data_IF_752914918432
#
_entry.id   IF_752914918432
#
_cell.length_a   1.000
_cell.length_b   1.000
_cell.length_c   1.000
_cell.angle_alpha   90.00
_cell.angle_beta   90.00
_cell.angle_gamma   90.00
#
_symmetry.space_group_name_H-M   'P 1'
#
loop_
_entity.id
_entity.type
_entity.pdbx_description
1 polymer ?
#
# COMPACT_ATOMS: atom_id res chain seq x y z
N UNK A 1 8.75 -11.17 12.26
CA UNK A 1 7.31 -10.79 12.46
C UNK A 1 6.71 -10.00 11.59
N UNK A 2 5.63 -9.93 10.76
CA UNK A 2 4.95 -9.24 9.66
C UNK A 2 3.99 -8.79 10.35
N UNK A 3 4.13 -7.71 10.32
CA UNK A 3 2.40 -6.82 10.36
C UNK A 3 1.66 -7.89 9.00
N UNK A 4 0.01 -8.27 9.57
CA UNK A 4 -0.77 -8.64 8.61
C UNK A 4 -1.71 -7.63 8.06
N UNK A 5 -1.76 -7.13 7.16
CA UNK A 5 -2.72 -6.15 6.51
C UNK A 5 -3.39 -7.07 5.52
N UNK A 6 -4.60 -6.67 5.66
CA UNK A 6 -5.20 -6.78 4.25
C UNK A 6 -5.71 -5.94 3.35
N UNK A 7 -6.57 -5.47 2.38
CA UNK A 7 -7.00 -4.53 1.86
C UNK A 7 -8.08 -5.38 0.72
N UNK A 8 -9.28 -4.66 0.66
CA UNK A 8 -10.05 -4.88 0.45
C UNK A 8 -11.06 -3.61 -0.76
N UNK A 9 -11.35 -3.98 -1.75
CA UNK A 9 -12.03 -2.90 -2.82
C UNK A 9 -10.86 -2.81 -4.03
N UNK A 10 -11.61 -1.58 -4.80
CA UNK A 10 -10.47 -1.27 -5.76
C UNK A 10 -10.43 0.71 -6.37
N UNK A 11 -9.58 0.73 -6.91
CA UNK A 11 -9.61 1.92 -7.41
C UNK A 11 -10.12 2.11 -9.21
N UNK A 12 -11.09 2.59 -9.36
CA UNK A 12 -11.46 2.53 -10.70
C UNK A 12 -10.66 3.17 -11.63
N UNK A 13 -10.55 3.02 -12.84
CA UNK A 13 -9.70 3.74 -13.75
C UNK A 13 -10.57 4.14 -15.46
N UNK A 14 -10.48 5.39 -15.06
CA UNK A 14 -11.17 5.83 -16.70
C UNK A 14 -10.65 6.23 -17.80
N UNK A 15 -10.72 6.46 -18.88
CA UNK A 15 -10.63 5.10 -19.72
C UNK A 15 -9.99 4.21 -19.02
N UNK A 16 -10.07 2.39 -19.05
CA UNK A 16 -9.80 1.51 -19.01
C UNK A 16 -8.05 1.44 -19.42
N UNK A 17 -7.31 1.11 -18.53
CA UNK A 17 -6.03 0.65 -18.90
C UNK A 17 -5.74 -0.05 -20.89
N UNK A 18 -4.80 0.37 -21.62
CA UNK A 18 -4.41 -0.32 -22.57
C UNK A 18 -3.68 -1.74 -22.08
N UNK A 19 -3.35 -2.52 -23.26
CA UNK A 19 -3.11 -4.14 -22.89
C UNK A 19 -1.03 -3.79 -22.27
N UNK A 20 -0.59 -2.13 -22.88
CA UNK A 20 0.61 -1.91 -22.53
C UNK A 20 0.79 -1.85 -21.44
N UNK A 21 0.48 -0.95 -20.96
CA UNK A 21 -0.32 -0.41 -19.51
C UNK A 21 -0.45 -1.58 -18.44
N UNK A 22 -1.23 -2.44 -18.85
CA UNK A 22 -1.45 -3.51 -17.94
C UNK A 22 -0.31 -4.41 -17.80
N UNK A 23 0.20 -4.78 -18.84
CA UNK A 23 1.77 -5.61 -18.96
C UNK A 23 2.79 -4.78 -18.39
N UNK A 24 3.46 -3.69 -18.21
CA UNK A 24 4.00 -3.42 -17.73
C UNK A 24 3.91 -3.02 -16.39
N UNK A 25 2.74 -2.21 -15.90
CA UNK A 25 2.05 -2.05 -14.58
C UNK A 25 2.38 -3.66 -13.52
N UNK A 26 1.83 -4.75 -13.96
CA UNK A 26 2.00 -5.64 -13.82
C UNK A 26 3.37 -6.22 -13.36
N UNK A 27 4.39 -6.10 -14.77
CA UNK A 27 5.69 -6.54 -14.20
C UNK A 27 6.11 -5.73 -13.14
N UNK A 28 6.08 -3.98 -13.02
CA UNK A 28 6.68 -2.96 -12.49
C UNK A 28 6.13 -4.05 -10.80
N UNK A 29 4.99 -3.94 -10.30
CA UNK A 29 4.62 -4.64 -9.24
C UNK A 29 5.43 -6.50 -9.00
N UNK A 30 5.07 -6.64 -9.73
CA UNK A 30 6.13 -8.47 -9.35
C UNK A 30 7.47 -8.37 -9.92
N UNK A 31 8.29 -6.67 -9.71
CA UNK A 31 9.73 -6.83 -9.40
C UNK A 31 10.37 -5.62 -8.48
N UNK A 32 11.53 -6.62 -7.89
CA UNK A 32 11.59 -5.35 -6.52
C UNK A 32 12.62 -4.21 -7.31
N UNK A 33 11.81 -2.88 -5.98
CA UNK A 33 12.40 -1.59 -6.61
C UNK A 33 13.60 -1.70 -6.15
N UNK A 34 14.73 -1.90 -6.75
CA UNK A 34 15.71 -0.98 -6.31
C UNK A 34 16.59 -0.28 -6.55
N UNK A 35 17.86 0.22 -6.61
CA UNK A 35 18.62 1.36 -6.96
C UNK A 35 19.41 1.06 -8.17
N UNK A 36 19.36 1.13 -9.03
CA UNK A 36 19.64 0.72 -10.77
C UNK A 36 20.49 1.39 -11.68
N UNK A 37 21.35 1.50 -12.14
CA UNK A 37 21.47 2.12 -13.49
C UNK A 37 20.56 2.06 -14.77
N UNK A 38 19.97 1.44 -14.97
CA UNK A 38 19.22 1.14 -15.95
C UNK A 38 18.20 1.86 -15.35
N UNK A 39 18.25 2.63 -14.23
CA UNK A 39 16.40 3.87 -14.07
C UNK A 39 15.49 3.54 -13.26
N UNK A 40 14.40 4.25 -12.73
CA UNK A 40 13.64 3.67 -11.42
C UNK A 40 12.50 2.80 -12.47
N UNK A 41 12.46 3.01 -13.53
CA UNK A 41 10.94 1.77 -14.14
C UNK A 41 11.82 1.25 -14.68
N UNK A 42 12.98 0.38 -14.72
CA UNK A 42 13.27 -0.88 -15.04
C UNK A 42 12.70 -2.14 -14.69
N UNK A 43 12.09 -3.13 -15.30
CA UNK A 43 11.33 -3.70 -15.00
C UNK A 43 11.71 -5.52 -15.39
N UNK A 44 12.98 -5.80 -15.63
CA UNK A 44 13.80 -6.56 -16.65
C UNK A 44 15.05 -7.20 -15.98
N UNK A 45 14.46 -6.75 -14.08
CA UNK A 45 16.18 -7.92 -13.77
C UNK A 45 15.87 -8.99 -13.68
N UNK A 46 16.68 -9.81 -13.57
CA UNK A 46 16.98 -11.27 -13.69
C UNK A 46 16.96 -12.11 -12.14
N UNK A 47 16.94 -13.10 -12.02
CA UNK A 47 16.11 -13.81 -10.66
C UNK A 47 14.91 -13.86 -10.54
N UNK A 48 14.72 -14.19 -9.02
CA UNK A 48 13.04 -14.15 -8.76
C UNK A 48 13.01 -12.46 -8.08
N UNK A 49 11.37 -11.92 -8.91
CA UNK A 49 10.98 -10.81 -8.52
C UNK A 49 12.05 -10.02 -8.93
N UNK A 50 12.75 -10.35 -10.10
CA UNK A 50 14.23 -9.02 -10.48
C UNK A 50 15.16 -9.07 -9.28
N UNK A 51 15.56 -10.11 -8.46
CA UNK A 51 16.63 -9.79 -7.15
C UNK A 51 17.79 -10.56 -7.76
N UNK A 52 18.13 -11.00 -8.87
CA UNK A 52 19.46 -11.23 -9.21
C UNK A 52 20.80 -10.50 -9.11
N UNK A 53 21.48 -10.71 -9.60
CA UNK A 53 23.05 -10.25 -9.47
C UNK A 53 23.51 -9.48 -10.54
N UNK A 54 22.55 -8.93 -11.05
CA UNK A 54 22.66 -7.62 -12.00
C UNK A 54 23.89 -6.45 -11.66
N UNK A 55 24.18 -6.42 -13.03
CA UNK A 55 25.47 -5.45 -12.69
C UNK A 55 25.34 -4.15 -12.49
N UNK A 56 24.11 -3.90 -13.06
CA UNK A 56 23.50 -2.62 -12.58
C UNK A 56 22.63 -2.19 -11.29
N UNK A 57 22.59 -3.31 -10.40
CA UNK A 57 22.58 -3.26 -9.61
C UNK A 57 23.15 -2.63 -8.75
N UNK A 58 23.21 -0.43 -8.27
CA UNK A 58 23.68 -0.15 -7.33
C UNK A 58 23.65 -0.16 -5.73
N UNK A 59 22.28 -0.26 -5.19
CA UNK A 59 22.31 -0.41 -3.81
C UNK A 59 21.29 -1.48 -3.51
N UNK A 60 21.12 -2.57 -3.21
CA UNK A 60 20.57 -3.44 -3.16
C UNK A 60 19.09 -3.17 -2.29
N UNK A 61 19.33 -2.88 -0.99
CA UNK A 61 17.90 -2.86 -0.09
C UNK A 61 17.56 -0.84 0.22
N UNK A 62 17.58 -0.54 -1.40
CA UNK A 62 17.61 0.85 -1.31
C UNK A 62 16.58 1.19 -2.87
N UNK A 63 15.17 1.69 -2.31
CA UNK A 63 14.44 1.87 -3.93
C UNK A 63 15.21 3.30 -4.51
N UNK A 64 15.08 3.37 -5.87
CA UNK A 64 14.98 4.44 -6.73
C UNK A 64 15.02 5.59 -5.79
N UNK A 65 15.51 6.84 -6.11
CA UNK A 65 14.95 8.03 -5.65
C UNK A 65 13.61 8.41 -6.13
N UNK A 66 12.71 9.00 -4.87
CA UNK A 66 11.49 9.59 -5.13
C UNK A 66 10.42 8.26 -5.41
N UNK A 67 10.86 6.85 -5.06
CA UNK A 67 10.04 5.34 -4.91
C UNK A 67 9.78 5.48 -3.67
N UNK A 68 8.47 5.19 -2.77
CA UNK A 68 7.95 4.78 -1.45
C UNK A 68 8.82 3.96 -0.74
N UNK A 69 9.14 2.88 -1.91
CA UNK A 69 9.71 1.33 -1.56
C UNK A 69 10.10 0.23 -2.22
N UNK A 70 10.49 -0.98 -1.71
CA UNK A 70 11.04 -1.73 -2.15
C UNK A 70 9.80 -3.02 -3.09
N UNK A 71 8.59 -2.64 -2.38
CA UNK A 71 7.76 -3.25 -2.95
C UNK A 71 6.14 -2.30 -2.84
N UNK A 72 5.94 -2.89 -4.74
CA UNK A 72 4.45 -1.65 -4.65
C UNK A 72 3.41 -3.33 -5.25
N UNK A 73 2.51 -3.41 -4.15
CA UNK A 73 1.84 -4.45 -4.82
C UNK A 73 0.05 -4.04 -4.66
N UNK A 74 0.20 -3.05 -5.59
CA UNK A 74 -1.07 -2.60 -6.69
C UNK A 74 -0.99 -2.94 -7.95
N UNK A 75 -1.68 -3.81 -8.73
CA UNK A 75 -1.71 -4.25 -10.05
C UNK A 75 -3.29 -3.87 -10.54
N UNK A 76 -2.85 -3.97 -12.21
CA UNK A 76 -4.07 -3.60 -12.84
C UNK A 76 -4.83 -4.99 -12.77
N UNK A 77 -6.74 -4.67 -12.81
CA UNK A 77 -7.04 -6.17 -13.45
C UNK A 77 -6.95 -6.20 -14.85
N UNK A 78 -7.23 -7.16 -14.79
CA UNK A 78 -7.34 -7.90 -16.11
C UNK A 78 -7.69 -6.91 -17.48
N UNK A 79 -9.46 -6.73 -17.36
CA UNK A 79 -9.91 -5.47 -18.13
C UNK A 79 -9.59 -4.40 -18.40
N UNK A 80 -8.08 -4.07 -17.50
CA UNK A 80 -7.66 -2.34 -17.54
C UNK A 80 -9.02 -1.17 -16.50
N UNK A 81 -9.54 -2.08 -16.09
CA UNK A 81 -10.99 -0.85 -15.23
C UNK A 81 -10.47 -0.46 -14.08
N UNK A 82 -10.09 -1.30 -13.19
CA UNK A 82 -9.54 -0.80 -11.49
C UNK A 82 -7.45 -1.23 -11.64
N UNK A 83 -7.04 -0.48 -10.58
CA UNK A 83 -6.54 -0.67 -9.59
C UNK A 83 -6.70 -1.37 -8.15
N UNK A 84 -6.16 -3.42 -7.91
CA UNK A 84 -6.56 -3.70 -6.99
C UNK A 84 -5.24 -4.06 -5.98
N UNK A 85 -5.47 -4.58 -4.75
CA UNK A 85 -4.20 -5.04 -3.98
C UNK A 85 -3.96 -6.32 -4.63
N UNK A 86 -2.66 -6.95 -4.59
CA UNK A 86 -2.24 -8.30 -5.45
C UNK A 86 -2.50 -9.40 -4.44
N UNK A 87 -2.69 -8.80 -3.55
CA UNK A 87 -2.32 -9.77 -2.06
C UNK A 87 -1.31 -10.41 -1.22
N UNK A 88 -0.46 -9.67 -1.89
CA UNK A 88 1.49 -9.52 -1.46
C UNK A 88 1.12 -9.47 0.35
N UNK A 89 1.62 -9.95 1.17
CA UNK A 89 1.30 -9.63 2.25
C UNK A 89 2.72 -8.14 2.29
N UNK A 90 2.31 -7.61 4.05
CA UNK A 90 3.61 -6.77 3.75
C UNK A 90 3.48 -5.22 3.01
N UNK A 91 2.72 -5.09 2.37
CA UNK A 91 2.52 -3.91 1.98
C UNK A 91 2.66 -2.68 2.67
N UNK A 92 3.96 -2.46 2.81
CA UNK A 92 4.15 -0.62 3.08
C UNK A 92 4.10 0.36 2.09
N UNK A 93 3.33 1.74 2.74
CA UNK A 93 3.62 2.76 1.69
C UNK A 93 2.46 2.55 0.85
N UNK A 94 1.55 2.04 1.26
CA UNK A 94 0.60 2.29 0.06
C UNK A 94 -0.59 3.01 -0.01
N UNK A 95 -0.61 4.13 0.43
CA UNK A 95 -0.89 5.25 -0.22
C UNK A 95 -0.04 5.83 -1.16
N UNK A 96 1.10 5.95 -0.69
CA UNK A 96 2.67 6.87 -1.17
C UNK A 96 2.75 5.64 -2.87
N UNK A 97 2.35 4.61 -2.81
CA UNK A 97 2.67 3.81 -3.64
C UNK A 97 1.37 3.81 -5.15
N UNK A 98 -0.10 4.54 -4.18
CA UNK A 98 -0.77 4.40 -5.54
C UNK A 98 -0.74 5.86 -5.77
N UNK A 99 -0.10 7.05 -5.45
CA UNK A 99 -0.14 7.96 -5.34
C UNK A 99 1.11 8.20 -6.63
N UNK A 100 2.12 7.39 -6.76
CA UNK A 100 3.08 7.03 -7.52
C UNK A 100 2.90 6.58 -8.71
N UNK A 101 2.05 5.38 -8.37
CA UNK A 101 1.56 4.60 -10.18
C UNK A 101 0.76 5.67 -10.30
N UNK A 102 -0.30 6.81 -10.17
CA UNK A 102 -0.98 8.10 -10.25
C UNK A 102 0.01 8.93 -10.94
N UNK A 103 0.74 9.63 -10.11
CA UNK A 103 1.42 10.55 -10.82
C UNK A 103 3.14 9.94 -12.05
N UNK A 104 2.80 8.99 -11.83
CA UNK A 104 4.37 8.52 -12.41
C UNK A 104 4.00 7.78 -13.98
N UNK A 105 2.34 7.10 -14.13
CA UNK A 105 2.08 6.37 -15.37
C UNK A 105 0.60 6.41 -15.55
N UNK A 106 -0.22 7.15 -14.85
CA UNK A 106 -1.61 7.17 -15.27
C UNK A 106 -2.23 8.44 -15.68
N UNK A 107 -1.96 9.51 -14.90
CA UNK A 107 -2.68 10.88 -15.46
C UNK A 107 -1.92 11.34 -16.10
N UNK A 108 -2.86 12.42 -16.66
CA UNK A 108 -2.46 13.29 -17.90
C UNK A 108 -1.38 14.27 -17.30
N UNK A 109 0.16 14.31 -17.79
CA UNK A 109 0.96 14.72 -17.11
C UNK A 109 1.94 14.37 -16.18
N UNK A 110 1.75 12.81 -16.30
CA UNK A 110 2.61 12.16 -15.53
C UNK A 110 3.92 11.86 -15.71
N UNK A 111 4.88 11.57 -14.81
CA UNK A 111 6.25 11.73 -15.12
C UNK A 111 7.08 11.09 -16.20
N UNK A 112 6.27 9.70 -16.61
CA UNK A 112 6.69 8.68 -17.71
C UNK A 112 6.60 9.17 -18.80
N UNK A 113 5.47 10.57 -18.86
CA UNK A 113 4.87 11.07 -19.90
C UNK A 113 6.43 11.46 -21.23
N UNK A 114 6.00 10.73 -22.43
CA UNK A 114 7.52 11.41 -23.28
C UNK A 114 8.11 10.59 -23.56
N UNK A 115 8.50 9.57 -22.45
CA UNK A 115 10.07 8.90 -22.31
C UNK A 115 9.66 7.62 -23.97
N UNK A 116 10.86 7.23 -24.66
CA UNK A 116 10.30 6.48 -25.57
C UNK A 116 9.98 4.70 -24.97
N UNK A 117 10.09 4.67 -23.84
CA UNK A 117 9.86 3.03 -23.62
C UNK A 117 8.01 3.29 -23.45
N UNK A 118 7.73 4.56 -23.26
CA UNK A 118 6.16 4.48 -22.98
C UNK A 118 5.32 5.38 -23.55
N UNK A 119 6.46 4.83 -25.15
CA UNK A 119 5.25 5.37 -26.17
C UNK A 119 3.90 5.37 -26.51
N UNK A 120 3.32 3.52 -25.65
CA UNK A 120 2.00 3.08 -25.87
C UNK A 120 1.51 3.48 -24.74
N UNK A 121 1.69 4.22 -24.12
CA UNK A 121 0.76 4.92 -22.50
C UNK A 121 0.02 5.90 -23.03
N UNK A 122 -0.87 6.10 -22.52
CA UNK A 122 -2.82 6.82 -23.16
C UNK A 122 -2.13 8.01 -22.02
N UNK A 123 -1.69 7.82 -21.07
CA UNK A 123 -1.59 8.87 -19.79
C UNK A 123 -2.80 9.50 -19.78
N UNK A 124 -3.84 9.39 -19.87
CA UNK A 124 -5.44 10.42 -20.09
C UNK A 124 -5.96 9.56 -18.64
N UNK A 125 -5.89 9.01 -17.88
CA UNK A 125 -6.72 8.26 -16.99
C UNK A 125 -7.07 9.06 -15.47
N UNK A 126 -8.26 8.90 -15.35
CA UNK A 126 -8.81 9.50 -14.25
C UNK A 126 -9.32 8.57 -12.82
N UNK A 127 -8.36 8.14 -11.69
CA UNK A 127 -8.84 7.30 -10.96
C UNK A 127 -9.65 7.72 -10.54
N UNK A 128 -10.91 6.69 -9.74
CA UNK A 128 -11.85 7.08 -8.21
C UNK A 128 -11.81 6.07 -7.55
N UNK A 129 -12.54 6.33 -6.30
CA UNK A 129 -12.42 4.63 -5.38
C UNK A 129 -11.70 4.90 -4.12
N UNK A 130 -12.53 3.66 -3.10
CA UNK A 130 -11.99 3.96 -2.16
C UNK A 130 -11.62 2.33 -1.64
N UNK A 131 -10.42 2.13 -0.87
CA UNK A 131 -9.88 0.69 -0.69
C UNK A 131 -9.86 0.55 0.86
N UNK A 132 -10.80 -0.16 1.71
CA UNK A 132 -10.34 -0.39 2.87
C UNK A 132 -9.62 -1.25 3.35
N UNK A 133 -8.47 -0.65 3.96
CA UNK A 133 -7.57 -1.85 4.96
C UNK A 133 -7.91 -1.94 6.26
N UNK A 134 -7.28 -3.05 6.64
CA UNK A 134 -7.50 -3.74 7.87
C UNK A 134 -5.98 -4.11 8.54
N UNK A 135 -5.33 -3.77 9.80
CA UNK A 135 -4.22 -4.56 10.32
C UNK A 135 -4.35 -5.66 11.43
N UNK A 136 -3.65 -5.67 12.43
CA UNK A 136 -3.71 -6.59 13.25
C UNK A 136 -4.76 -6.55 14.28
N UNK A 137 -5.08 -5.09 15.10
CA UNK A 137 -6.21 -4.78 15.54
C UNK A 137 -7.24 -4.27 15.31
N UNK A 138 -8.39 -4.98 15.68
CA UNK A 138 -9.96 -4.52 15.44
C UNK A 138 -9.66 -3.35 15.00
N UNK A 139 -9.54 -2.20 16.17
CA UNK A 139 -9.24 -0.77 15.48
C UNK A 139 -8.47 -0.33 14.33
N UNK A 140 -7.34 -0.84 13.56
CA UNK A 140 -6.70 -0.63 13.15
C UNK A 140 -7.02 -0.64 11.29
N UNK A 141 -7.93 0.25 11.06
CA UNK A 141 -8.36 0.33 10.41
C UNK A 141 -8.81 1.66 9.64
N UNK A 142 -8.25 1.28 8.36
CA UNK A 142 -8.07 2.60 7.70
C UNK A 142 -8.90 3.03 6.46
N UNK A 143 -8.96 3.83 5.08
CA UNK A 143 -9.31 3.81 3.91
C UNK A 143 -7.88 4.56 3.62
N UNK A 144 -7.82 3.93 2.45
CA UNK A 144 -6.83 4.77 1.38
C UNK A 144 -8.30 5.37 0.22
N UNK A 145 -8.14 6.45 0.04
CA UNK A 145 -9.40 7.21 -1.24
C UNK A 145 -8.88 8.08 -2.37
N UNK A 146 -8.84 7.19 -3.40
CA UNK A 146 -9.01 8.07 -4.66
C UNK A 146 -9.52 9.29 -4.97
N UNK A 147 -9.64 10.37 -5.47
CA UNK A 147 -10.85 11.61 -5.91
C UNK A 147 -9.69 12.47 -7.28
N UNK A 148 -10.35 11.95 -8.28
CA UNK A 148 -9.76 12.70 -9.79
C UNK A 148 -8.11 12.74 -9.67
N UNK A 149 -7.70 11.29 -9.13
CA UNK A 149 -6.10 11.62 -9.33
C UNK A 149 -5.69 11.64 -7.66
N UNK A 150 -6.79 12.59 -6.80
CA UNK A 150 -5.74 12.38 -5.78
C UNK A 150 -5.95 11.90 -4.91
N UNK A 151 -5.16 11.43 -4.19
CA UNK A 151 -4.87 10.11 -2.96
C UNK A 151 -4.49 10.65 -1.85
N UNK A 152 -5.66 10.15 -0.96
CA UNK A 152 -5.55 10.51 0.30
C UNK A 152 -5.84 9.26 1.56
N UNK A 153 -5.61 9.46 2.60
CA UNK A 153 -6.14 8.20 3.57
C UNK A 153 -6.59 8.68 4.76
N UNK A 154 -7.63 7.92 5.19
CA UNK A 154 -8.01 8.20 6.57
C UNK A 154 -6.75 7.30 7.51
N UNK A 155 -6.24 7.76 8.98
CA UNK A 155 -5.68 6.98 9.39
C UNK A 155 -6.21 6.30 10.24
N UNK A 156 -5.77 5.03 10.97
CA UNK A 156 -6.36 3.91 12.12
C UNK A 156 -6.62 5.27 13.27
N UNK A 157 -7.78 5.41 13.62
CA UNK A 157 -8.33 5.90 14.54
C UNK A 157 -8.03 4.72 16.13
N UNK A 158 -6.65 5.09 16.93
CA UNK A 158 -7.08 3.86 18.05
C UNK A 158 -7.69 4.53 19.52
N UNK A 159 -8.81 3.33 19.67
CA UNK A 159 -9.85 3.48 20.50
C UNK A 159 -9.12 3.98 21.89
N UNK A 160 -9.37 5.29 22.54
CA UNK A 160 -9.48 5.27 24.04
C UNK A 160 -9.34 3.63 24.73
N UNK A 161 -7.96 3.68 26.16
CA UNK A 161 -8.18 2.48 26.57
C UNK A 161 -8.59 2.47 27.89
N UNK A 162 -9.53 1.56 28.71
CA UNK A 162 -9.58 1.98 29.82
C UNK A 162 -9.33 0.57 30.88
N UNK A 163 -8.62 0.92 32.21
CA UNK A 163 -8.48 -0.39 32.99
C UNK A 163 -10.09 -0.44 33.59
N UNK A 164 -10.39 -2.14 33.58
CA UNK A 164 -11.36 -3.08 33.82
C UNK A 164 -10.48 -3.77 34.89
N UNK A 165 -11.46 -4.16 35.89
CA UNK A 165 -11.04 -5.17 36.91
C UNK A 165 -11.09 -6.71 36.18
N UNK A 166 -10.04 -7.16 36.39
CA UNK A 166 -10.29 -8.96 35.49
C UNK A 166 -11.81 -9.54 36.55
N UNK A 167 -11.74 -9.40 37.78
CA UNK A 167 -13.07 -10.00 38.50
C UNK A 167 -14.39 -9.46 37.66
N UNK A 168 -14.69 -8.36 37.44
CA UNK A 168 -15.90 -7.94 37.79
C UNK A 168 -16.73 -7.33 36.85
N UNK A 169 -15.32 -6.68 35.75
CA UNK A 169 -15.62 -6.07 34.60
C UNK A 169 -15.80 -4.78 34.78
N UNK A 170 -15.57 -3.90 36.34
CA UNK A 170 -15.72 -2.42 36.71
C UNK A 170 -14.69 -1.77 36.49
N UNK A 171 -15.50 -0.77 35.59
CA UNK A 171 -13.64 0.39 35.19
C UNK A 171 -13.35 0.35 36.65
N UNK A 172 -11.83 0.71 36.58
CA UNK A 172 -10.66 0.96 37.87
C UNK A 172 -9.94 1.85 37.48
N UNK A 173 -9.16 2.65 37.87
CA UNK A 173 -8.59 4.46 38.02
C UNK A 173 -7.71 3.72 36.89
N UNK A 174 -6.57 2.93 37.56
CA UNK A 174 -5.56 1.98 37.24
C UNK A 174 -5.09 0.81 37.55
N UNK A 175 -3.76 0.95 37.10
CA UNK A 175 -3.47 -1.15 37.08
C UNK A 175 -3.25 -1.70 38.56
N UNK A 176 -2.98 -0.34 39.52
CA UNK A 176 -2.43 -0.93 40.78
C UNK A 176 -4.37 -1.07 41.32
N UNK A 177 -5.22 -0.90 40.73
CA UNK A 177 -6.43 -0.57 41.82
C UNK A 177 -6.73 -2.00 41.80
N UNK A 178 -7.13 -2.41 43.33
CA UNK A 178 -7.58 -3.65 43.65
C UNK A 178 -9.35 -3.44 43.70
N UNK A 179 -10.01 -3.89 43.02
CA UNK A 179 -11.59 -4.00 43.44
C UNK A 179 -11.77 -5.29 43.82
N UNK A 180 -11.47 -6.75 43.07
CA UNK A 180 -12.23 -7.70 43.38
C UNK A 180 -10.75 -8.71 44.21
N UNK A 181 -11.06 -9.32 45.56
CA UNK A 181 -9.83 -10.01 45.81
C UNK A 181 -9.20 -11.39 45.25
N UNK A 182 -8.18 -11.00 45.06
CA UNK A 182 -7.16 -11.94 43.76
C UNK A 182 -7.41 -12.05 42.40
N UNK A 183 -8.57 -10.80 41.55
CA UNK A 183 -8.43 -10.62 40.42
C UNK A 183 -6.96 -9.41 39.91
N UNK A 184 -6.65 -9.85 39.11
CA UNK A 184 -5.51 -8.34 38.37
C UNK A 184 -6.34 -7.58 37.22
N UNK A 185 -6.28 -6.17 37.49
CA UNK A 185 -6.47 -5.55 36.44
C UNK A 185 -6.38 -5.96 34.73
N UNK A 186 -7.15 -5.83 34.40
CA UNK A 186 -7.21 -5.81 32.36
C UNK A 186 -7.31 -4.63 31.59
N UNK A 187 -6.45 -4.02 30.69
CA UNK A 187 -6.63 -3.03 29.92
C UNK A 187 -7.63 -3.60 28.84
N UNK A 188 -8.74 -2.86 28.74
CA UNK A 188 -9.47 -3.04 27.68
C UNK A 188 -9.46 -1.38 26.70
N UNK A 189 -9.92 -2.06 25.52
CA UNK A 189 -10.45 -0.54 24.70
C UNK A 189 -11.97 0.08 25.07
N UNK A 190 -12.18 1.15 25.67
CA UNK A 190 -13.47 1.79 25.68
C UNK A 190 -14.36 1.97 24.55
N UNK A 191 -15.55 1.34 24.67
CA UNK A 191 -16.43 1.30 23.93
C UNK A 191 -17.26 2.80 23.44
#
# INVERSE_FOLDING_TARGET
>A
MGYTTTFTGRIAVEPPLNEQEIAYLRRFAGTRRMDRGNGPYYVDGTGHAGQGRDADIREFDKPPAGQPGLWCEWEPTDDGAAIEWNRHEKFHDSSEWMAYLVGHFLKPGAHAQGQPEFENFTFDHVLNGVIDAQGEESWDTWQLMVRENEVSASGPVEPETAWLCGGCVALIADEDTICCPGSEPMLAYAE
#
